data_IF_452405942480
#
_entry.id   IF_452405942480
#
_cell.length_a   1.000
_cell.length_b   1.000
_cell.length_c   1.000
_cell.angle_alpha   90.00
_cell.angle_beta   90.00
_cell.angle_gamma   90.00
#
_symmetry.space_group_name_H-M   'P 1'
#
loop_
_entity.id
_entity.type
_entity.pdbx_description
1 polymer ?
#
# COMPACT_ATOMS: atom_id res chain seq x y z
N UNK A 1 -51.62 -14.66 54.81
CA UNK A 1 -50.22 -14.33 54.31
C UNK A 1 -49.64 -14.96 53.53
N UNK A 2 -49.67 -14.95 52.33
CA UNK A 2 -49.08 -16.13 50.90
C UNK A 2 -47.71 -15.53 51.14
N UNK A 3 -46.43 -16.49 51.27
CA UNK A 3 -44.88 -15.87 51.03
C UNK A 3 -45.00 -15.75 49.55
N UNK A 4 -44.57 -14.75 48.83
CA UNK A 4 -43.97 -14.81 47.46
C UNK A 4 -43.01 -15.78 47.09
N UNK A 5 -42.96 -16.97 45.97
CA UNK A 5 -42.06 -17.39 45.96
C UNK A 5 -40.69 -16.85 45.28
N UNK A 6 -40.79 -15.63 44.30
CA UNK A 6 -39.78 -15.23 43.79
C UNK A 6 -38.86 -13.69 44.32
N UNK A 7 -38.93 -13.94 45.60
CA UNK A 7 -37.92 -13.10 46.33
C UNK A 7 -36.60 -13.59 46.38
N UNK A 8 -35.48 -13.82 45.14
CA UNK A 8 -34.35 -14.46 45.77
C UNK A 8 -33.27 -13.28 46.68
N UNK A 9 -32.67 -13.81 47.03
CA UNK A 9 -31.66 -12.66 48.06
C UNK A 9 -30.66 -12.48 47.21
N UNK A 10 -30.16 -11.33 47.51
CA UNK A 10 -29.19 -10.72 47.21
C UNK A 10 -27.82 -11.31 47.34
N UNK A 11 -27.18 -12.61 46.50
CA UNK A 11 -25.93 -12.90 46.31
C UNK A 11 -24.69 -11.51 46.16
N UNK A 12 -24.34 -11.16 47.23
CA UNK A 12 -22.98 -10.61 47.40
C UNK A 12 -21.99 -11.08 46.07
N UNK A 13 -21.92 -10.57 44.57
CA UNK A 13 -21.19 -11.33 43.83
C UNK A 13 -20.19 -10.06 44.02
N UNK A 14 -18.86 -10.51 44.43
CA UNK A 14 -17.59 -9.56 45.06
C UNK A 14 -17.35 -9.26 43.19
N UNK A 15 -17.94 -8.22 42.78
CA UNK A 15 -17.52 -7.48 41.49
C UNK A 15 -16.93 -6.33 41.86
N UNK A 16 -15.64 -6.37 41.62
CA UNK A 16 -14.30 -5.78 41.16
C UNK A 16 -14.09 -4.83 39.93
N UNK A 17 -15.10 -4.07 39.72
CA UNK A 17 -14.86 -2.86 39.02
C UNK A 17 -13.35 -2.82 38.02
N UNK A 18 -12.64 -3.10 39.05
CA UNK A 18 -10.99 -2.33 38.69
C UNK A 18 -10.67 -3.89 37.57
N UNK A 19 -10.80 -4.84 37.08
CA UNK A 19 -10.59 -5.82 35.88
C UNK A 19 -11.10 -5.99 34.94
N UNK A 20 -12.00 -4.55 34.19
CA UNK A 20 -11.91 -4.02 33.03
C UNK A 20 -11.55 -3.54 32.49
N UNK A 21 -9.89 -2.62 33.32
CA UNK A 21 -9.67 -1.57 32.07
C UNK A 21 -8.30 -2.33 31.59
N UNK A 22 -8.56 -3.48 30.55
CA UNK A 22 -8.12 -3.28 29.56
C UNK A 22 -8.72 -2.90 28.21
N UNK A 23 -8.13 -2.33 27.63
CA UNK A 23 -8.29 -1.90 26.17
C UNK A 23 -9.03 -3.19 25.30
N UNK A 24 -10.08 -2.71 24.20
CA UNK A 24 -10.33 -4.15 23.69
C UNK A 24 -9.48 -4.68 22.77
N UNK A 25 -9.26 -5.71 22.70
CA UNK A 25 -8.07 -7.04 22.28
C UNK A 25 -8.96 -6.83 20.89
N UNK A 26 -8.99 -5.53 19.87
CA UNK A 26 -8.74 -5.75 18.38
C UNK A 26 -8.07 -6.90 18.00
N UNK A 27 -8.80 -7.86 17.11
CA UNK A 27 -7.69 -8.73 17.06
C UNK A 27 -7.56 -8.56 15.53
N UNK A 28 -5.94 -8.60 15.21
CA UNK A 28 -5.68 -7.88 14.27
C UNK A 28 -6.34 -8.72 12.61
N UNK A 29 -7.07 -8.08 11.23
CA UNK A 29 -7.48 -8.49 9.92
C UNK A 29 -6.18 -9.54 9.59
N UNK A 30 -5.88 -9.88 8.69
CA UNK A 30 -5.36 -10.78 8.15
C UNK A 30 -4.12 -10.21 6.89
N UNK A 31 -4.75 -8.86 7.18
CA UNK A 31 -3.94 -8.04 5.77
C UNK A 31 -3.20 -7.37 6.80
N UNK A 32 -3.32 -7.04 7.88
CA UNK A 32 -2.70 -6.23 9.01
C UNK A 32 -1.67 -7.53 9.67
N UNK A 33 -2.21 -8.77 9.65
CA UNK A 33 -0.90 -9.67 10.63
C UNK A 33 -0.18 -9.69 9.37
N UNK A 34 -0.41 -9.67 7.68
CA UNK A 34 0.76 -9.56 6.75
C UNK A 34 1.43 -8.53 6.50
N UNK A 35 0.91 -7.36 6.88
CA UNK A 35 2.16 -6.12 6.88
C UNK A 35 3.23 -6.14 7.77
N UNK A 36 2.73 -7.18 8.91
CA UNK A 36 3.47 -6.98 9.97
C UNK A 36 4.51 -8.21 9.81
N UNK A 37 4.27 -9.37 9.20
CA UNK A 37 5.03 -10.15 8.78
C UNK A 37 6.40 -9.80 7.88
N UNK A 38 5.62 -8.65 6.30
CA UNK A 38 6.11 -8.31 5.59
C UNK A 38 7.35 -7.38 6.68
N UNK A 39 6.83 -6.68 7.59
CA UNK A 39 7.68 -5.37 8.23
C UNK A 39 8.71 -6.33 8.90
N UNK A 40 8.78 -7.86 9.47
CA UNK A 40 9.62 -8.35 10.29
C UNK A 40 10.52 -8.63 8.77
N UNK A 41 10.05 -9.40 7.97
CA UNK A 41 10.91 -9.74 6.39
C UNK A 41 11.77 -8.55 6.33
N UNK A 42 11.30 -7.41 6.21
CA UNK A 42 12.00 -5.99 4.96
C UNK A 42 13.00 -5.42 6.59
N UNK A 43 12.99 -5.73 7.97
CA UNK A 43 14.20 -5.48 8.82
C UNK A 43 15.04 -5.85 8.52
N UNK A 44 15.02 -7.38 8.47
CA UNK A 44 16.20 -8.08 7.99
C UNK A 44 16.78 -8.16 6.53
N UNK A 45 15.87 -7.82 6.03
CA UNK A 45 16.54 -7.63 4.50
C UNK A 45 17.54 -6.50 4.32
N UNK A 46 18.75 -6.79 4.20
CA UNK A 46 19.74 -5.71 3.91
C UNK A 46 19.68 -5.03 3.15
N UNK A 47 19.02 -5.82 1.73
CA UNK A 47 19.20 -4.98 0.33
C UNK A 47 18.25 -3.87 0.20
N UNK A 48 18.27 -3.42 -1.05
CA UNK A 48 17.43 -2.29 -1.25
C UNK A 48 16.08 -2.28 -1.70
N UNK A 49 14.85 -1.86 -0.94
CA UNK A 49 13.48 -1.94 -1.12
C UNK A 49 12.46 -1.13 -1.88
N UNK A 50 11.74 -1.44 -2.98
CA UNK A 50 10.99 -0.76 -3.79
C UNK A 50 9.67 -1.22 -3.39
N UNK A 51 8.84 -0.69 -2.87
CA UNK A 51 7.32 -0.22 -2.99
C UNK A 51 6.05 0.35 -3.57
N UNK A 52 5.67 -0.66 -4.41
CA UNK A 52 4.30 -0.42 -5.29
C UNK A 52 3.17 0.28 -4.47
N UNK A 53 2.67 0.72 -4.37
CA UNK A 53 1.62 1.73 -3.99
C UNK A 53 0.26 2.36 -4.78
N UNK A 54 -0.74 2.29 -4.94
CA UNK A 54 -1.83 2.35 -5.74
C UNK A 54 -3.11 2.08 -5.75
N UNK A 55 -4.12 2.58 -6.17
CA UNK A 55 -5.81 1.84 -5.96
C UNK A 55 -5.56 0.68 -7.16
N UNK A 56 -6.54 -0.15 -6.90
CA UNK A 56 -6.91 -1.63 -7.47
C UNK A 56 -6.66 -1.20 -8.77
N UNK A 57 -6.30 -2.30 -9.84
CA UNK A 57 -6.28 -1.88 -11.21
C UNK A 57 -5.38 -0.58 -11.59
N UNK A 58 -4.56 0.07 -10.57
CA UNK A 58 -3.55 0.94 -11.01
C UNK A 58 -2.49 0.70 -11.98
N UNK A 59 -2.14 -0.80 -12.48
CA UNK A 59 -0.87 -1.38 -12.79
C UNK A 59 0.19 -1.50 -12.24
N UNK A 60 -0.14 -1.55 -10.75
CA UNK A 60 1.58 -1.89 -10.12
C UNK A 60 1.90 -3.47 -10.68
N UNK A 61 1.50 -4.31 -10.48
CA UNK A 61 1.71 -5.62 -11.01
C UNK A 61 2.81 -5.57 -12.22
N UNK A 62 1.70 -5.10 -13.44
CA UNK A 62 2.32 -4.84 -14.69
C UNK A 62 3.74 -3.84 -14.54
N UNK A 63 3.93 -2.99 -13.81
CA UNK A 63 4.95 -2.01 -13.90
C UNK A 63 5.72 -2.95 -13.03
N UNK A 64 5.65 -3.41 -12.38
CA UNK A 64 6.74 -4.07 -11.61
C UNK A 64 7.50 -5.05 -12.58
N UNK A 65 6.18 -6.19 -13.40
CA UNK A 65 7.22 -7.06 -14.30
C UNK A 65 7.94 -6.42 -15.65
N UNK A 66 7.40 -5.27 -15.71
CA UNK A 66 7.61 -4.54 -17.05
C UNK A 66 9.56 -3.74 -16.64
N UNK A 67 9.21 -3.04 -15.45
CA UNK A 67 10.65 -2.19 -14.62
C UNK A 67 11.59 -4.06 -14.21
N UNK A 68 11.28 -5.01 -14.22
CA UNK A 68 12.52 -5.96 -14.00
C UNK A 68 12.61 -6.84 -15.24
N UNK A 69 12.13 -6.23 -16.35
CA UNK A 69 12.19 -6.89 -18.06
C UNK A 69 11.69 -8.54 -17.39
N UNK A 70 10.44 -8.79 -16.99
CA UNK A 70 10.04 -10.17 -16.74
C UNK A 70 10.41 -11.31 -15.86
N UNK A 71 11.82 -10.39 -15.32
CA UNK A 71 12.78 -11.80 -14.63
C UNK A 71 12.85 -11.81 -13.17
N UNK A 72 11.55 -10.78 -12.38
CA UNK A 72 11.19 -10.87 -10.95
C UNK A 72 10.94 -11.78 -10.80
N UNK A 73 11.36 -12.86 -9.59
CA UNK A 73 10.97 -13.86 -9.17
C UNK A 73 10.44 -13.36 -7.50
N UNK A 74 9.35 -14.60 -6.70
CA UNK A 74 8.10 -14.94 -8.02
C UNK A 74 7.78 -14.18 -8.67
N UNK A 75 7.36 -14.92 -10.13
CA UNK A 75 6.07 -13.76 -11.34
C UNK A 75 5.13 -12.63 -10.52
N UNK A 76 4.62 -11.70 -10.60
CA UNK A 76 3.53 -11.13 -9.84
C UNK A 76 2.26 -11.58 -10.38
N UNK A 77 1.24 -11.94 -10.44
CA UNK A 77 0.13 -11.87 -10.54
C UNK A 77 -0.99 -11.30 -11.53
N UNK A 78 -0.72 -11.21 -12.40
CA UNK A 78 -1.31 -10.29 -13.06
C UNK A 78 -2.76 -10.71 -13.83
N UNK A 79 -3.88 -10.20 -13.27
CA UNK A 79 -5.03 -10.65 -13.87
C UNK A 79 -5.54 -9.30 -14.27
N UNK A 80 -6.85 -9.74 -15.05
CA UNK A 80 -7.99 -8.78 -16.11
C UNK A 80 -9.24 -8.22 -14.24
N UNK A 81 -8.51 -9.00 -13.18
CA UNK A 81 -9.66 -9.02 -12.03
C UNK A 81 -8.92 -7.40 -11.10
N UNK A 82 -10.34 -7.26 -10.74
CA UNK A 82 -9.63 -6.21 -9.76
C UNK A 82 -9.13 -6.30 -8.42
N UNK A 83 -8.03 -6.23 -7.56
CA UNK A 83 -7.29 -6.81 -6.30
C UNK A 83 -6.83 -8.65 -6.63
N UNK A 84 -5.86 -8.55 -7.98
CA UNK A 84 -5.33 -9.93 -8.26
C UNK A 84 -4.02 -9.92 -7.06
N UNK A 85 -3.83 -8.87 -6.45
CA UNK A 85 -2.68 -9.14 -5.23
C UNK A 85 -3.35 -8.58 -3.89
N UNK A 86 -4.16 -10.04 -3.66
CA UNK A 86 -5.09 -9.86 -2.27
C UNK A 86 -4.30 -10.68 -1.32
N UNK A 87 -4.02 -9.45 0.08
CA UNK A 87 -3.16 -9.91 1.17
C UNK A 87 -4.12 -10.05 2.27
N UNK A 88 -5.40 -10.11 1.85
CA UNK A 88 -6.28 -10.10 3.22
C UNK A 88 -6.99 -12.06 3.03
N UNK A 89 -6.79 -12.60 1.96
CA UNK A 89 -7.59 -13.58 1.54
C UNK A 89 -6.58 -15.00 2.26
N UNK A 90 -5.32 -15.03 1.94
CA UNK A 90 -4.16 -15.75 1.87
C UNK A 90 -3.21 -15.50 3.61
N UNK A 91 -3.01 -16.44 3.82
CA UNK A 91 -1.79 -16.58 5.22
C UNK A 91 -0.57 -16.05 4.53
N UNK A 92 -0.19 -16.59 3.33
CA UNK A 92 1.48 -16.69 3.03
C UNK A 92 1.21 -16.07 1.86
N UNK A 93 0.68 -14.61 1.42
CA UNK A 93 1.27 -14.07 0.04
C UNK A 93 2.31 -13.52 -0.32
N UNK A 94 2.73 -13.58 -1.16
CA UNK A 94 3.31 -13.18 -2.23
C UNK A 94 4.13 -11.74 -1.60
N UNK A 95 5.23 -11.81 -0.47
CA UNK A 95 5.16 -10.38 0.09
C UNK A 95 6.07 -10.03 -0.57
N UNK A 96 7.05 -10.13 -1.76
CA UNK A 96 7.79 -9.34 -2.03
C UNK A 96 8.46 -10.46 -3.60
N UNK A 97 9.12 -9.58 -4.28
CA UNK A 97 9.57 -9.94 -5.72
C UNK A 97 11.34 -10.23 -5.68
N UNK A 98 11.86 -10.88 -5.86
CA UNK A 98 13.36 -10.07 -6.30
C UNK A 98 13.67 -10.30 -7.81
N UNK A 99 15.07 -9.02 -7.68
CA UNK A 99 15.31 -9.03 -8.92
C UNK A 99 16.64 -8.28 -8.81
N UNK A 100 17.77 -9.25 -9.46
CA UNK A 100 19.69 -8.43 -9.51
C UNK A 100 19.59 -7.75 -7.88
N UNK A 101 18.83 -8.35 -6.89
CA UNK A 101 19.42 -8.37 -5.46
C UNK A 101 18.59 -7.50 -4.99
N UNK A 102 17.66 -6.48 -5.30
CA UNK A 102 16.43 -5.81 -4.81
C UNK A 102 15.27 -6.28 -4.32
N UNK A 103 14.47 -6.12 -3.34
CA UNK A 103 13.38 -6.55 -2.63
C UNK A 103 12.19 -5.28 -3.62
N UNK A 104 11.09 -5.91 -4.39
CA UNK A 104 10.26 -5.31 -4.87
C UNK A 104 8.83 -5.68 -4.28
N UNK A 105 7.54 -4.65 -3.78
CA UNK A 105 6.64 -5.00 -3.05
C UNK A 105 5.38 -4.71 -3.93
N UNK A 106 4.74 -5.55 -4.44
CA UNK A 106 3.75 -5.39 -5.34
C UNK A 106 2.81 -5.26 -4.00
N UNK A 107 1.64 -4.35 -3.78
CA UNK A 107 0.85 -4.16 -2.49
C UNK A 107 -0.25 -4.54 -3.38
N UNK A 108 -1.71 -4.71 -2.11
CA UNK A 108 -2.81 -4.68 -2.78
C UNK A 108 -3.23 -3.43 -3.29
N UNK A 109 -4.41 -3.17 -3.51
CA UNK A 109 -4.98 -1.53 -3.80
C UNK A 109 -5.09 -1.19 -2.58
N UNK A 110 -5.11 -0.38 -2.23
CA UNK A 110 -5.94 0.84 -1.32
C UNK A 110 -7.35 1.10 -1.16
N UNK A 111 -7.87 1.11 0.00
CA UNK A 111 -9.14 2.04 -0.09
C UNK A 111 -10.42 0.79 -0.54
N UNK A 112 -10.28 -0.31 -0.58
CA UNK A 112 -10.94 -1.54 -0.47
C UNK A 112 -11.71 -1.93 0.64
N UNK A 113 -12.57 -2.47 0.36
CA UNK A 113 -13.09 -3.42 1.72
C UNK A 113 -12.67 -4.37 1.78
N UNK A 114 -11.52 -5.05 0.87
CA UNK A 114 -10.72 -6.14 1.95
C UNK A 114 -9.57 -5.34 2.21
N UNK A 115 -9.13 -4.09 1.71
CA UNK A 115 -7.94 -3.27 1.78
C UNK A 115 -8.04 -2.55 2.17
N UNK A 116 -8.42 -1.97 3.78
CA UNK A 116 -9.24 -0.55 3.98
C UNK A 116 -7.63 0.28 4.67
N UNK A 117 -8.37 1.21 4.37
CA UNK A 117 -7.19 2.69 4.07
C UNK A 117 -6.42 2.18 5.61
N UNK A 118 -7.23 1.88 7.19
CA UNK A 118 -6.87 1.98 7.54
C UNK A 118 -5.76 0.98 8.09
N UNK A 119 -5.71 0.11 7.66
CA UNK A 119 -4.44 -1.12 7.56
C UNK A 119 -3.51 -0.84 7.25
N UNK A 120 -3.71 0.33 6.41
CA UNK A 120 -2.05 0.78 5.55
C UNK A 120 -1.95 1.91 6.50
N UNK A 121 -2.52 2.92 7.49
CA UNK A 121 -1.89 3.40 8.16
C UNK A 121 -1.49 3.17 9.19
N UNK A 122 -2.30 2.35 10.01
CA UNK A 122 -1.88 1.92 10.79
C UNK A 122 -0.58 0.66 11.04
N UNK A 123 -0.46 -0.24 9.94
CA UNK A 123 0.28 -1.54 9.97
C UNK A 123 1.35 -1.96 8.70
N UNK A 124 0.92 -0.70 7.91
CA UNK A 124 1.68 -0.85 6.46
C UNK A 124 3.50 0.15 7.01
N UNK A 125 4.58 -1.14 6.85
CA UNK A 125 6.43 -0.81 7.49
C UNK A 125 6.45 0.48 6.21
N UNK A 126 5.80 1.77 5.87
CA UNK A 126 6.58 2.59 5.28
C UNK A 126 8.11 2.98 5.46
N UNK A 127 8.50 2.52 6.76
CA UNK A 127 9.36 3.31 7.26
C UNK A 127 10.70 2.17 7.02
N UNK A 128 10.36 0.76 6.43
CA UNK A 128 11.03 0.20 6.28
C UNK A 128 11.71 -0.20 4.47
N UNK A 129 11.11 0.76 4.25
CA UNK A 129 11.18 0.73 2.17
C UNK A 129 12.37 1.90 1.61
N UNK A 130 13.23 1.93 0.84
CA UNK A 130 13.77 3.12 0.81
C UNK A 130 12.91 3.59 -0.69
N UNK A 131 12.30 3.07 -1.33
CA UNK A 131 11.73 3.69 -2.48
C UNK A 131 10.41 3.39 -2.68
N UNK A 132 9.49 4.56 -2.87
CA UNK A 132 7.89 4.59 -2.84
C UNK A 132 7.42 4.77 -4.25
N UNK A 133 7.22 4.01 -5.13
CA UNK A 133 6.35 4.51 -6.35
C UNK A 133 4.76 4.30 -6.19
N UNK A 134 4.31 5.42 -6.37
CA UNK A 134 2.65 5.49 -6.04
C UNK A 134 2.30 5.47 -7.52
N UNK A 135 1.61 5.07 -7.61
CA UNK A 135 1.24 4.52 -9.13
C UNK A 135 -0.34 5.09 -8.77
N UNK A 136 -1.09 6.47 -9.91
CA UNK A 136 -2.18 6.73 -10.07
C UNK A 136 -2.75 6.41 -11.32
N UNK A 137 -3.91 5.77 -11.50
CA UNK A 137 -4.91 5.80 -12.74
C UNK A 137 -5.69 6.34 -12.95
N UNK A 138 -5.80 6.92 -13.31
CA UNK A 138 -7.53 7.89 -14.01
C UNK A 138 -7.26 9.69 -13.29
N UNK A 139 -8.46 9.70 -12.95
CA UNK A 139 -8.84 10.65 -11.85
C UNK A 139 -8.19 10.31 -10.78
N UNK A 140 -7.18 12.00 -9.78
CA UNK A 140 -7.48 11.63 -8.77
C UNK A 140 -8.47 11.66 -7.86
N UNK A 141 -8.52 10.62 -6.53
CA UNK A 141 -9.70 10.10 -5.56
C UNK A 141 -9.34 10.75 -4.00
N UNK A 142 -10.40 11.13 -3.65
CA UNK A 142 -9.44 11.83 -2.32
C UNK A 142 -8.93 10.33 -1.12
N UNK A 143 -9.10 9.33 -1.47
CA UNK A 143 -7.85 8.53 -1.21
C UNK A 143 -6.49 8.31 -1.65
N UNK A 144 -6.17 9.22 -2.37
CA UNK A 144 -5.00 8.93 -3.69
C UNK A 144 -4.60 9.74 -2.44
N UNK A 145 -4.92 10.96 -2.39
CA UNK A 145 -4.28 12.31 -1.32
C UNK A 145 -4.59 11.97 -0.08
N UNK A 146 -5.18 10.60 -0.01
CA UNK A 146 -4.84 10.27 1.69
C UNK A 146 -3.62 9.76 1.89
N UNK A 147 -3.63 8.89 0.77
CA UNK A 147 -2.45 7.92 0.75
C UNK A 147 -1.53 8.57 0.83
N UNK A 148 -1.09 9.61 -0.12
CA UNK A 148 -0.04 10.29 -0.67
C UNK A 148 0.60 11.04 1.05
N UNK A 149 -0.64 12.05 1.56
CA UNK A 149 -0.27 12.07 2.99
C UNK A 149 0.13 11.32 3.76
N UNK A 150 0.00 10.27 4.06
CA UNK A 150 0.05 9.21 5.23
C UNK A 150 1.53 8.75 4.55
N UNK A 151 2.04 8.99 3.06
CA UNK A 151 3.19 8.06 2.77
C UNK A 151 4.45 9.47 3.04
N UNK A 152 3.96 10.50 3.45
CA UNK A 152 4.59 11.37 3.26
C UNK A 152 4.83 12.03 4.87
N UNK A 153 3.98 11.48 5.46
CA UNK A 153 3.81 11.47 7.08
C UNK A 153 4.89 10.31 7.39
N UNK A 154 4.81 8.99 6.82
CA UNK A 154 4.91 7.94 7.26
C UNK A 154 6.85 7.66 6.79
N UNK A 155 6.67 7.57 5.86
CA UNK A 155 8.24 7.00 5.02
C UNK A 155 9.16 7.89 5.61
N UNK A 156 10.40 7.14 5.69
CA UNK A 156 12.15 7.33 6.36
C UNK A 156 12.05 8.89 5.52
N UNK A 157 12.73 9.32 6.21
CA UNK A 157 12.88 11.02 5.27
C UNK A 157 14.10 10.59 4.38
N UNK A 158 15.04 9.69 4.47
CA UNK A 158 15.66 9.45 2.77
C UNK A 158 15.04 8.51 2.28
N UNK A 159 13.55 7.64 2.32
CA UNK A 159 13.24 7.30 1.20
C UNK A 159 12.66 7.94 0.14
N UNK A 160 13.49 7.50 -1.15
CA UNK A 160 13.01 8.10 -2.40
C UNK A 160 11.24 8.00 -2.61
N UNK A 161 10.36 9.07 -2.80
CA UNK A 161 8.54 8.78 -3.05
C UNK A 161 8.84 9.57 -4.74
N UNK A 162 8.10 8.54 -5.60
CA UNK A 162 7.97 8.96 -7.03
C UNK A 162 6.85 9.08 -6.93
N UNK A 163 6.17 10.05 -8.10
CA UNK A 163 4.57 9.52 -8.42
C UNK A 163 4.94 9.45 -9.93
N UNK A 164 3.61 8.27 -10.19
CA UNK A 164 3.84 8.17 -11.55
C UNK A 164 2.25 7.44 -11.95
N UNK A 165 1.97 8.33 -13.27
CA UNK A 165 0.94 7.97 -13.72
C UNK A 165 0.89 6.94 -14.82
N UNK A 166 0.71 5.81 -14.64
CA UNK A 166 0.37 4.62 -15.24
C UNK A 166 -0.76 4.85 -16.48
N UNK A 167 -0.86 3.82 -17.87
CA UNK A 167 -1.39 3.61 -18.97
C UNK A 167 -1.30 5.32 -19.53
N UNK A 168 0.06 5.47 -19.94
CA UNK A 168 0.44 6.89 -20.62
C UNK A 168 0.10 6.52 -21.91
N UNK A 169 -0.01 5.59 -22.59
CA UNK A 169 -0.58 5.26 -23.76
C UNK A 169 -1.76 5.64 -24.18
N UNK A 170 -2.38 6.01 -23.43
CA UNK A 170 -4.28 6.35 -23.32
C UNK A 170 -4.30 7.99 -23.64
N UNK A 171 -3.40 8.85 -23.36
CA UNK A 171 -2.97 10.06 -22.98
C UNK A 171 -2.28 10.76 -24.20
N UNK A 172 -3.02 12.21 -24.30
CA UNK A 172 -2.70 13.12 -25.39
C UNK A 172 -1.62 14.12 -24.67
N UNK A 173 -0.98 14.71 -25.63
CA UNK A 173 0.10 15.85 -25.07
C UNK A 173 -1.29 16.77 -24.29
N UNK A 174 -2.59 17.34 -24.66
CA UNK A 174 -2.83 17.74 -23.64
C UNK A 174 -3.34 17.46 -22.91
N UNK A 175 -3.39 16.31 -22.27
CA UNK A 175 -4.25 15.57 -21.15
C UNK A 175 -2.72 15.37 -20.43
N UNK A 176 -1.54 14.96 -20.88
CA UNK A 176 -0.66 15.24 -20.41
C UNK A 176 -0.43 16.53 -19.10
N UNK A 177 -0.21 17.67 -20.24
CA UNK A 177 0.04 18.81 -19.87
C UNK A 177 -1.08 19.43 -18.47
N UNK A 178 -2.02 19.12 -18.57
CA UNK A 178 -3.44 19.09 -17.88
C UNK A 178 -3.27 18.41 -16.14
N UNK A 179 -2.71 17.09 -16.93
CA UNK A 179 -2.43 15.91 -15.39
C UNK A 179 -0.94 16.67 -14.70
N UNK A 180 -0.28 16.84 -15.43
CA UNK A 180 0.69 17.69 -14.69
C UNK A 180 0.55 18.67 -13.64
N UNK A 181 -0.25 19.29 -14.32
CA UNK A 181 -0.83 20.66 -13.25
C UNK A 181 -1.53 20.11 -12.32
N UNK A 182 -2.64 19.11 -12.50
CA UNK A 182 -3.26 18.66 -11.67
C UNK A 182 -2.71 18.19 -10.37
N UNK A 183 -1.48 17.39 -10.74
CA UNK A 183 -0.57 16.22 -9.88
C UNK A 183 -0.13 17.48 -8.95
N UNK A 184 0.25 18.28 -10.05
CA UNK A 184 1.70 19.16 -9.09
C UNK A 184 0.31 19.94 -7.96
N UNK A 185 -1.17 20.39 -7.91
CA UNK A 185 -1.51 20.90 -7.12
C UNK A 185 -2.02 19.59 -5.91
N UNK A 186 -2.33 18.57 -6.49
CA UNK A 186 -2.79 17.96 -5.29
C UNK A 186 -2.21 17.54 -4.55
N UNK A 187 -0.92 16.66 -5.03
CA UNK A 187 0.23 16.12 -4.39
C UNK A 187 0.95 17.10 -4.18
N UNK A 188 1.46 18.50 -4.68
CA UNK A 188 2.56 19.31 -4.28
C UNK A 188 3.77 18.83 -4.50
N UNK A 189 4.08 18.33 -5.85
CA UNK A 189 5.13 17.93 -6.40
C UNK A 189 6.20 18.81 -6.28
N UNK A 190 6.54 20.39 -6.60
CA UNK A 190 7.30 21.27 -6.84
C UNK A 190 7.80 21.63 -5.03
N UNK A 191 6.83 21.53 -3.60
CA UNK A 191 6.62 21.39 -3.03
C UNK A 191 7.70 20.57 -2.58
N UNK A 192 7.42 19.20 -2.90
CA UNK A 192 8.28 18.30 -1.69
C UNK A 192 9.50 17.50 -2.61
N UNK A 193 9.21 18.15 -4.13
CA UNK A 193 10.54 17.83 -5.06
C UNK A 193 9.96 16.56 -5.35
N UNK A 194 8.72 15.92 -5.41
CA UNK A 194 8.66 14.62 -6.19
C UNK A 194 8.79 14.40 -7.42
N UNK A 195 9.28 14.03 -8.08
CA UNK A 195 9.85 13.75 -9.30
C UNK A 195 8.14 12.46 -10.02
N UNK A 196 7.95 13.10 -11.21
CA UNK A 196 7.06 12.79 -11.60
C UNK A 196 7.03 11.84 -13.25
N UNK A 197 6.45 10.99 -13.56
CA UNK A 197 6.42 10.30 -14.39
C UNK A 197 4.95 9.53 -15.57
N UNK A 198 5.24 9.49 -16.52
CA UNK A 198 4.29 9.14 -17.38
C UNK A 198 4.68 7.41 -17.92
N UNK A 199 3.80 6.56 -18.01
CA UNK A 199 4.68 5.10 -17.88
C UNK A 199 3.69 4.47 -18.79
N UNK A 200 3.82 3.57 -19.24
CA UNK A 200 3.12 2.64 -19.71
C UNK A 200 4.03 0.88 -19.83
N UNK A 201 3.65 0.35 -19.35
CA UNK A 201 3.47 -1.24 -18.81
C UNK A 201 3.48 -1.62 -20.56
N UNK A 202 2.41 -1.50 -21.33
CA UNK A 202 1.98 -2.24 -22.80
C UNK A 202 3.37 -1.60 -23.46
N UNK A 203 3.25 -0.21 -24.04
CA UNK A 203 4.31 0.39 -24.81
C UNK A 203 5.78 0.52 -24.81
N UNK A 204 5.91 0.55 -23.19
CA UNK A 204 6.79 0.19 -22.51
C UNK A 204 7.65 2.07 -22.52
N UNK A 205 6.78 2.65 -22.80
CA UNK A 205 7.25 4.31 -22.68
C UNK A 205 7.61 4.59 -21.15
N UNK A 206 8.18 5.09 -20.67
CA UNK A 206 8.71 5.97 -19.61
C UNK A 206 9.13 4.83 -18.43
N UNK A 207 9.54 3.67 -19.02
CA UNK A 207 10.08 1.99 -17.82
C UNK A 207 11.33 2.78 -18.00
N UNK A 208 12.47 2.97 -18.69
CA UNK A 208 13.72 3.08 -18.87
C UNK A 208 13.92 4.19 -18.02
N UNK A 209 13.71 5.72 -18.07
CA UNK A 209 13.38 6.59 -17.11
C UNK A 209 13.77 6.47 -15.82
N UNK A 210 12.34 5.65 -15.76
CA UNK A 210 11.80 5.09 -14.00
C UNK A 210 12.57 4.00 -13.76
N UNK A 211 13.51 3.14 -14.21
CA UNK A 211 14.45 2.15 -14.13
C UNK A 211 15.75 3.07 -13.72
N UNK A 212 15.98 4.32 -14.53
CA UNK A 212 17.36 4.88 -13.86
C UNK A 212 17.35 5.53 -12.62
N UNK A 213 15.95 6.31 -12.95
CA UNK A 213 15.92 7.02 -11.07
C UNK A 213 15.75 6.28 -9.86
N UNK A 214 15.25 4.65 -10.30
CA UNK A 214 15.14 3.79 -9.52
C UNK A 214 16.26 3.27 -9.25
N UNK A 215 17.66 3.54 -10.10
CA UNK A 215 18.88 2.98 -10.23
C UNK A 215 18.60 1.21 -10.11
N UNK A 216 17.34 0.52 -11.21
CA UNK A 216 17.13 -0.79 -11.17
C UNK A 216 18.14 -1.09 -12.57
N UNK A 217 18.93 -1.95 -12.18
CA UNK A 217 19.60 -2.16 -13.62
C UNK A 217 19.35 -3.68 -14.16
#
# INVERSE_FOLDING_TARGET
MVKNPFKRDKKNTGYDSSIYDTAPYWRKSRLEENFLKLAALLEEAESRKIVFIGQPGAGKSSLLLKLTDGKCEPKPNIGQGTDTTNWSSSREPVWYHLYNGMYFIDTPGYDTKTHPFQSYRECFPFQNVDAIVFVIKGKIHQSDEDMFRLIMDKSKRMSTVVLVRGYAEDLTEDDRKSLEQEFNEKFKLKRYNIPFFFVSSRSGEGIRELQFFLHIK
#
